data_IF_077472506086
#
_entry.id   IF_077472506086
#
_cell.length_a   1.000
_cell.length_b   1.000
_cell.length_c   1.000
_cell.angle_alpha   90.00
_cell.angle_beta   90.00
_cell.angle_gamma   90.00
#
_symmetry.space_group_name_H-M   'P 1'
#
loop_
_entity.id
_entity.type
_entity.pdbx_description
1 polymer ?
#
# COMPACT_ATOMS: atom_id res chain seq x y z
N UNK A 1 -38.74 -0.06 -18.80
CA UNK A 1 -37.98 -0.39 -17.96
C UNK A 1 -36.77 -1.15 -18.76
N UNK A 2 -36.94 -2.15 -19.08
CA UNK A 2 -35.29 -2.85 -19.25
C UNK A 2 -34.66 -1.30 -20.16
N UNK A 3 -35.23 -0.24 -20.97
CA UNK A 3 -34.54 0.96 -21.93
C UNK A 3 -33.73 1.56 -21.35
N UNK A 4 -34.60 2.15 -20.08
CA UNK A 4 -33.81 2.97 -19.36
C UNK A 4 -32.98 2.91 -18.18
N UNK A 5 -32.85 1.17 -18.30
CA UNK A 5 -31.93 0.67 -17.01
C UNK A 5 -30.74 0.47 -18.37
N UNK A 6 -30.75 0.36 -19.94
CA UNK A 6 -29.51 0.39 -20.50
C UNK A 6 -28.96 1.63 -20.39
N UNK A 7 -29.91 2.69 -20.60
CA UNK A 7 -29.54 4.01 -20.78
C UNK A 7 -28.65 4.58 -19.83
N UNK A 8 -29.13 4.17 -18.56
CA UNK A 8 -28.40 4.52 -16.99
C UNK A 8 -26.68 3.89 -17.79
N UNK A 9 -26.84 2.37 -17.96
CA UNK A 9 -25.62 1.55 -17.97
C UNK A 9 -24.40 1.95 -19.40
N UNK A 10 -25.08 3.09 -20.00
CA UNK A 10 -24.33 3.43 -21.44
C UNK A 10 -23.44 5.01 -21.01
N UNK A 11 -24.20 5.61 -19.49
CA UNK A 11 -23.72 7.01 -19.35
C UNK A 11 -22.38 6.55 -18.80
N UNK A 12 -21.10 7.55 -19.86
CA UNK A 12 -19.89 7.49 -19.42
C UNK A 12 -19.45 8.31 -17.87
N UNK A 13 -18.58 7.32 -17.22
CA UNK A 13 -18.09 8.15 -16.03
C UNK A 13 -16.92 8.65 -16.14
N UNK A 14 -16.72 10.20 -15.38
CA UNK A 14 -15.61 11.33 -15.40
C UNK A 14 -14.13 10.71 -16.50
N UNK A 15 -14.17 8.89 -16.12
CA UNK A 15 -13.15 8.80 -17.17
C UNK A 15 -13.27 8.28 -18.65
N UNK A 16 -14.64 8.51 -19.06
CA UNK A 16 -15.08 8.44 -20.42
C UNK A 16 -15.71 7.03 -20.40
N UNK A 17 -15.27 6.48 -19.68
CA UNK A 17 -15.84 4.43 -20.02
C UNK A 17 -17.07 4.30 -19.33
N UNK A 18 -17.71 4.18 -20.08
CA UNK A 18 -19.22 3.22 -19.61
C UNK A 18 -19.26 2.02 -18.68
N UNK A 19 -20.14 1.94 -17.96
CA UNK A 19 -20.57 0.31 -17.17
C UNK A 19 -21.16 -0.52 -18.12
N UNK A 20 -21.54 -0.33 -18.77
CA UNK A 20 -21.56 -1.35 -20.36
C UNK A 20 -20.43 -1.54 -21.00
N UNK A 21 -19.90 -0.61 -21.35
CA UNK A 21 -18.40 -0.57 -22.09
C UNK A 21 -17.65 -1.80 -21.48
N UNK A 22 -17.42 -1.69 -20.24
CA UNK A 22 -16.39 -2.17 -19.45
C UNK A 22 -16.93 -3.51 -19.01
N UNK A 23 -18.09 -4.12 -18.74
CA UNK A 23 -18.74 -5.16 -18.65
C UNK A 23 -18.38 -6.03 -19.62
N UNK A 24 -18.82 -5.15 -21.02
CA UNK A 24 -19.13 -6.21 -22.46
C UNK A 24 -17.33 -6.91 -22.77
N UNK A 25 -16.48 -5.82 -22.34
CA UNK A 25 -15.06 -5.95 -22.76
C UNK A 25 -14.66 -7.24 -21.56
N UNK A 26 -14.99 -7.08 -20.39
CA UNK A 26 -14.75 -8.37 -19.60
C UNK A 26 -15.38 -9.46 -20.04
N UNK A 27 -16.63 -9.43 -20.38
CA UNK A 27 -17.06 -10.28 -20.88
C UNK A 27 -16.60 -10.93 -22.00
N UNK A 28 -15.92 -9.96 -22.68
CA UNK A 28 -15.30 -10.94 -23.83
C UNK A 28 -14.69 -11.60 -24.11
N UNK A 29 -12.81 -11.03 -22.85
CA UNK A 29 -12.10 -11.47 -22.44
C UNK A 29 -12.54 -13.06 -21.69
N UNK A 30 -13.37 -13.14 -21.02
CA UNK A 30 -13.81 -14.25 -19.92
C UNK A 30 -13.68 -15.05 -21.14
N UNK A 31 -15.01 -14.97 -22.32
CA UNK A 31 -15.09 -16.01 -23.38
C UNK A 31 -13.83 -16.65 -24.44
N UNK A 32 -13.00 -15.42 -24.47
CA UNK A 32 -11.82 -16.38 -24.77
C UNK A 32 -11.00 -16.94 -24.46
N UNK A 33 -11.06 -16.62 -23.04
CA UNK A 33 -10.05 -17.70 -22.21
C UNK A 33 -10.23 -19.07 -21.66
N UNK A 34 -11.51 -18.53 -21.24
CA UNK A 34 -12.81 -20.15 -20.93
C UNK A 34 -11.83 -20.66 -19.54
N UNK A 35 -11.68 -19.54 -19.11
CA UNK A 35 -11.57 -20.56 -17.25
C UNK A 35 -12.31 -21.16 -16.81
N UNK A 36 -11.54 -22.35 -15.97
CA UNK A 36 -12.16 -23.32 -15.09
C UNK A 36 -13.10 -22.74 -14.34
N UNK A 37 -12.70 -21.78 -13.37
CA UNK A 37 -13.46 -21.11 -12.24
C UNK A 37 -13.37 -19.70 -12.73
N UNK A 38 -14.66 -19.68 -13.61
CA UNK A 38 -15.14 -18.64 -14.09
C UNK A 38 -15.44 -17.69 -13.44
N UNK A 39 -16.11 -17.59 -12.42
CA UNK A 39 -16.46 -16.18 -10.99
C UNK A 39 -15.06 -15.78 -10.73
N UNK A 40 -14.13 -16.72 -10.16
CA UNK A 40 -12.85 -15.96 -9.36
C UNK A 40 -12.16 -15.40 -10.32
N UNK A 41 -12.00 -15.55 -11.52
CA UNK A 41 -11.57 -15.16 -13.11
C UNK A 41 -11.98 -13.87 -13.87
N UNK A 42 -13.17 -14.01 -13.15
CA UNK A 42 -14.06 -12.55 -13.65
C UNK A 42 -13.61 -11.73 -12.44
N UNK A 43 -13.39 -11.47 -11.15
CA UNK A 43 -12.74 -10.97 -10.74
C UNK A 43 -11.58 -10.03 -11.18
N UNK A 44 -10.65 -11.26 -11.51
CA UNK A 44 -9.33 -10.61 -11.75
C UNK A 44 -9.09 -10.17 -13.15
N UNK A 45 -9.76 -10.81 -14.02
CA UNK A 45 -10.48 -9.99 -15.44
C UNK A 45 -10.96 -8.67 -15.14
N UNK A 46 -11.30 -8.36 -14.22
CA UNK A 46 -12.03 -6.70 -14.38
C UNK A 46 -10.48 -5.85 -13.79
N UNK A 47 -10.28 -6.33 -12.68
CA UNK A 47 -9.54 -5.90 -12.27
C UNK A 47 -8.22 -4.72 -13.46
N UNK A 48 -8.39 -6.17 -14.29
CA UNK A 48 -6.98 -6.02 -15.36
C UNK A 48 -7.42 -5.11 -16.37
N UNK A 49 -8.94 -5.38 -17.06
CA UNK A 49 -9.55 -4.48 -17.72
C UNK A 49 -9.64 -2.92 -17.06
N UNK A 50 -10.02 -2.70 -15.76
CA UNK A 50 -9.77 -1.57 -14.87
C UNK A 50 -8.63 -1.02 -15.40
N UNK A 51 -7.37 -1.71 -15.15
CA UNK A 51 -5.85 -1.20 -15.14
C UNK A 51 -5.37 -0.57 -16.51
N UNK A 52 -6.27 -1.37 -17.49
CA UNK A 52 -6.21 -1.31 -18.89
C UNK A 52 -6.33 -0.12 -19.12
N UNK A 53 -7.66 0.71 -18.46
CA UNK A 53 -7.92 2.02 -18.74
C UNK A 53 -7.68 3.16 -18.15
N UNK A 54 -7.02 2.77 -16.90
CA UNK A 54 -5.92 3.74 -15.81
C UNK A 54 -5.01 3.49 -16.16
N UNK A 55 -4.44 4.28 -17.58
CA UNK A 55 -3.13 4.80 -17.64
C UNK A 55 -2.56 5.91 -16.49
N UNK A 56 -1.44 6.26 -15.78
CA UNK A 56 -1.53 6.98 -15.08
C UNK A 56 -1.03 8.31 -15.22
N UNK A 57 -1.24 8.54 -16.58
CA UNK A 57 -1.23 10.02 -17.65
C UNK A 57 -2.43 10.42 -17.56
N UNK A 58 -3.26 9.77 -17.48
CA UNK A 58 -4.81 10.05 -17.53
C UNK A 58 -5.44 10.20 -16.02
N UNK A 59 -4.78 10.12 -15.25
CA UNK A 59 -5.48 10.68 -13.61
C UNK A 59 -5.83 11.92 -13.78
N UNK A 60 -6.68 12.39 -13.72
CA UNK A 60 -7.50 13.83 -13.51
C UNK A 60 -6.77 14.30 -12.25
N UNK A 61 -5.52 15.31 -12.75
CA UNK A 61 -5.37 15.75 -11.64
C UNK A 61 -6.28 16.16 -10.47
N UNK A 62 -5.45 15.44 -8.94
CA UNK A 62 -6.44 15.56 -8.09
C UNK A 62 -6.53 16.87 -7.95
N UNK A 63 -8.59 18.07 -7.89
CA UNK A 63 -8.39 18.95 -7.84
C UNK A 63 -7.20 19.70 -6.74
N UNK A 64 -6.09 20.50 -7.69
CA UNK A 64 -5.26 21.48 -6.67
C UNK A 64 -5.76 21.58 -5.66
N UNK A 65 -4.91 21.31 -4.18
CA UNK A 65 -5.48 21.58 -3.32
C UNK A 65 -5.71 22.59 -3.05
N UNK A 66 -6.88 23.41 -2.64
CA UNK A 66 -7.74 24.29 -2.26
C UNK A 66 -7.24 24.47 -0.95
N UNK A 67 -6.60 25.35 -0.68
CA UNK A 67 -5.83 25.76 0.39
C UNK A 67 -4.57 24.60 0.33
N UNK A 68 -3.10 25.15 -0.16
CA UNK A 68 -1.80 25.27 0.64
C UNK A 68 -2.30 24.81 1.67
N UNK A 69 -1.63 23.93 2.61
CA UNK A 69 -1.63 24.16 3.78
C UNK A 69 -1.39 25.38 4.85
N UNK A 70 -2.67 25.77 5.26
CA UNK A 70 -2.53 26.99 6.09
C UNK A 70 -1.14 27.12 6.95
N UNK A 71 -0.53 28.25 6.34
CA UNK A 71 0.94 28.73 6.69
C UNK A 71 1.24 28.46 8.53
N UNK A 72 0.52 28.29 9.06
CA UNK A 72 -0.30 28.19 10.49
C UNK A 72 0.08 26.90 11.16
N UNK A 73 -0.49 25.92 9.73
CA UNK A 73 -0.55 24.42 10.15
C UNK A 73 0.65 24.02 9.91
N UNK A 74 1.22 24.20 8.82
CA UNK A 74 2.66 24.05 8.84
C UNK A 74 3.99 24.32 9.91
N UNK A 75 3.46 25.15 10.38
CA UNK A 75 4.35 26.04 11.50
C UNK A 75 4.09 25.22 12.61
N UNK A 76 2.80 24.80 12.55
CA UNK A 76 1.75 24.46 14.42
C UNK A 76 2.78 23.05 14.45
N UNK A 77 2.85 21.62 13.11
CA UNK A 77 3.43 20.60 12.64
C UNK A 77 4.93 20.86 12.92
N UNK A 78 5.49 21.26 12.64
CA UNK A 78 7.30 21.87 12.82
C UNK A 78 7.36 22.03 14.35
N UNK A 79 6.42 22.77 14.86
CA UNK A 79 6.96 23.65 16.33
C UNK A 79 6.68 22.00 17.15
N UNK A 80 5.53 21.48 17.00
CA UNK A 80 5.12 19.99 17.85
C UNK A 80 5.97 19.31 17.39
N UNK A 81 7.09 18.67 16.19
CA UNK A 81 7.72 18.22 16.21
C UNK A 81 9.76 18.79 16.77
N UNK A 82 9.81 19.35 16.48
CA UNK A 82 11.03 20.35 17.18
C UNK A 82 10.80 20.09 18.94
N UNK A 83 9.54 20.54 19.33
CA UNK A 83 9.16 20.12 20.83
C UNK A 83 9.89 19.15 21.69
N UNK A 84 9.56 17.89 20.65
CA UNK A 84 9.92 16.05 21.11
C UNK A 84 11.25 16.24 21.24
N UNK A 85 12.24 17.13 20.70
CA UNK A 85 13.46 17.11 20.92
C UNK A 85 14.22 18.33 21.84
N UNK A 86 13.15 18.96 22.87
CA UNK A 86 13.74 20.06 23.44
C UNK A 86 13.86 19.20 24.90
N UNK A 87 15.13 19.12 25.61
CA UNK A 87 15.21 19.06 26.59
C UNK A 87 14.23 19.75 27.38
N UNK A 88 13.50 19.27 28.28
CA UNK A 88 13.07 20.84 29.48
C UNK A 88 14.10 21.53 29.63
N UNK A 89 14.08 22.31 29.02
CA UNK A 89 15.23 23.13 30.44
C UNK A 89 14.36 23.65 31.62
N UNK A 90 14.81 23.83 32.74
CA UNK A 90 13.72 23.68 33.81
C UNK A 90 13.02 25.46 34.37
N UNK A 91 12.15 24.86 35.23
CA UNK A 91 11.27 26.13 35.85
C UNK A 91 10.52 25.95 35.21
N UNK A 92 8.74 25.10 35.36
CA UNK A 92 7.57 25.48 36.68
C UNK A 92 7.17 23.84 36.42
N UNK A 93 7.02 24.11 37.44
CA UNK A 93 6.22 22.76 38.16
C UNK A 93 5.09 22.31 38.05
N UNK A 94 5.07 21.39 37.36
CA UNK A 94 3.90 20.43 37.09
C UNK A 94 4.42 19.28 37.04
N UNK A 95 4.41 18.16 38.11
CA UNK A 95 4.05 16.95 38.12
C UNK A 95 3.33 16.55 37.23
N UNK A 96 3.17 16.15 36.09
CA UNK A 96 2.04 15.38 36.06
C UNK A 96 2.61 13.67 36.03
N UNK A 97 2.04 13.11 36.37
CA UNK A 97 2.36 11.96 36.86
C UNK A 97 2.80 11.23 36.46
N UNK A 98 4.18 11.06 35.98
CA UNK A 98 5.01 10.00 34.87
C UNK A 98 4.50 8.51 35.54
N UNK A 99 3.43 7.42 35.09
CA UNK A 99 2.92 7.01 35.36
C UNK A 99 4.18 6.10 34.67
N UNK A 100 4.74 4.72 35.54
CA UNK A 100 5.77 3.76 34.76
C UNK A 100 5.48 3.20 34.00
N UNK A 101 5.40 3.97 32.77
CA UNK A 101 5.45 3.38 31.26
C UNK A 101 6.77 2.67 30.86
N UNK A 102 6.28 1.30 31.00
CA UNK A 102 7.46 0.41 30.75
C UNK A 102 7.61 0.74 29.41
N UNK A 103 8.18 2.10 28.37
CA UNK A 103 8.33 1.90 27.23
C UNK A 103 10.08 0.51 26.67
N UNK A 104 9.51 0.34 25.90
CA UNK A 104 10.23 -0.71 25.21
C UNK A 104 11.52 0.61 24.12
N UNK A 105 13.05 -0.03 24.16
CA UNK A 105 14.16 0.67 23.41
C UNK A 105 13.91 0.81 22.16
N UNK A 106 12.92 1.94 21.57
CA UNK A 106 12.14 1.92 20.02
C UNK A 106 13.90 2.00 19.16
N UNK A 107 14.92 2.56 19.54
CA UNK A 107 16.70 2.55 19.26
C UNK A 107 16.93 1.22 18.89
N UNK A 108 16.51 0.11 19.78
CA UNK A 108 17.62 -0.33 19.66
C UNK A 108 16.34 -1.77 18.42
N UNK A 109 15.25 -1.73 18.52
CA UNK A 109 14.21 -2.00 17.61
C UNK A 109 14.50 -1.80 16.37
N UNK A 110 14.58 -0.29 16.04
CA UNK A 110 15.46 0.33 15.11
C UNK A 110 16.29 -0.47 14.15
N UNK A 111 17.36 -0.48 15.07
CA UNK A 111 18.82 -1.28 14.66
C UNK A 111 18.09 -2.64 13.93
N UNK A 112 17.37 -3.44 15.02
CA UNK A 112 17.01 -4.92 14.56
C UNK A 112 16.17 -5.06 13.57
N UNK A 113 15.74 -3.94 13.47
CA UNK A 113 14.32 -3.72 12.09
C UNK A 113 15.18 -4.30 10.83
N UNK A 114 16.27 -3.18 10.69
CA UNK A 114 17.36 -2.57 9.91
C UNK A 114 17.89 -3.97 9.20
N UNK A 115 18.71 -4.43 10.14
CA UNK A 115 19.28 -5.82 10.23
C UNK A 115 18.40 -7.06 9.52
N UNK A 116 17.39 -6.87 9.93
CA UNK A 116 16.26 -8.11 9.41
C UNK A 116 16.18 -7.83 8.34
N UNK A 117 15.65 -6.83 7.56
CA UNK A 117 15.41 -6.38 6.57
C UNK A 117 16.62 -6.64 5.44
N UNK A 118 17.90 -6.30 5.64
CA UNK A 118 19.19 -6.59 5.42
C UNK A 118 18.83 -8.57 5.16
N UNK A 119 18.97 -9.35 5.95
CA UNK A 119 19.14 -10.61 6.17
C UNK A 119 18.07 -10.92 4.87
N UNK A 120 16.77 -10.49 4.80
CA UNK A 120 15.47 -10.95 4.24
C UNK A 120 15.78 -10.27 2.67
N UNK A 121 16.52 -9.61 2.50
CA UNK A 121 16.94 -8.78 0.89
C UNK A 121 18.13 -10.09 0.72
N UNK A 122 18.84 -10.18 1.54
CA UNK A 122 20.08 -10.77 0.98
C UNK A 122 19.47 -12.44 0.98
N UNK A 123 19.07 -13.13 1.64
CA UNK A 123 18.51 -14.19 1.30
C UNK A 123 17.54 -14.46 0.32
N UNK A 124 16.40 -13.01 0.08
CA UNK A 124 16.49 -13.55 -1.23
C UNK A 124 17.17 -13.47 -2.62
N UNK A 125 17.97 -12.55 -2.49
CA UNK A 125 18.89 -12.63 -3.77
C UNK A 125 19.71 -14.14 -3.83
N UNK A 126 20.01 -14.65 -2.48
CA UNK A 126 20.91 -15.88 -2.68
C UNK A 126 19.90 -16.79 -3.34
N UNK A 127 18.45 -16.90 -3.04
CA UNK A 127 17.57 -18.25 -3.68
C UNK A 127 17.33 -17.80 -5.38
N UNK A 128 17.51 -16.34 -5.32
CA UNK A 128 17.20 -16.01 -6.87
C UNK A 128 18.67 -17.03 -8.21
N UNK A 129 20.12 -16.75 -7.35
CA UNK A 129 21.43 -16.92 -7.81
C UNK A 129 21.43 -18.50 -8.04
N UNK A 130 20.80 -19.62 -6.88
CA UNK A 130 21.15 -20.56 -6.89
C UNK A 130 20.24 -21.37 -6.10
N UNK A 131 19.23 -21.88 -6.97
CA UNK A 131 18.20 -22.75 -6.55
C UNK A 131 18.50 -24.04 -5.80
N UNK A 132 20.12 -24.57 -6.05
CA UNK A 132 20.42 -25.73 -4.81
C UNK A 132 21.35 -25.54 -4.02
N UNK A 133 21.18 -24.63 -3.68
CA UNK A 133 22.13 -24.40 -2.05
C UNK A 133 20.60 -25.15 -0.97
N UNK A 134 19.58 -25.09 -0.92
CA UNK A 134 18.53 -25.38 0.26
C UNK A 134 18.73 -26.83 0.30
N UNK A 135 19.63 -27.81 -0.37
CA UNK A 135 19.77 -29.24 0.10
C UNK A 135 20.82 -29.63 0.98
N UNK A 136 21.61 -28.73 1.05
CA UNK A 136 22.74 -28.86 2.19
C UNK A 136 22.89 -28.48 3.45
N UNK A 137 22.21 -27.66 3.96
CA UNK A 137 22.21 -27.04 5.10
C UNK A 137 20.80 -27.83 5.84
N UNK A 138 20.77 -28.31 5.26
CA UNK A 138 19.51 -29.74 6.22
C UNK A 138 20.33 -31.18 6.32
N UNK A 139 21.48 -30.90 6.05
CA UNK A 139 22.25 -32.23 7.20
C UNK A 139 23.28 -31.47 8.15
N UNK A 140 23.13 -29.93 8.40
CA UNK A 140 24.19 -30.22 9.27
C UNK A 140 23.58 -29.35 10.84
N UNK A 141 22.36 -29.95 10.68
CA UNK A 141 21.39 -29.79 12.12
C UNK A 141 21.04 -30.79 12.70
N UNK A 142 22.04 -32.29 12.40
CA UNK A 142 21.76 -33.43 13.38
C UNK A 142 23.11 -34.42 13.75
N UNK A 143 23.89 -33.03 14.15
CA UNK A 143 25.58 -33.10 14.74
C UNK A 143 26.05 -31.69 15.71
N UNK A 144 24.89 -31.76 16.82
CA UNK A 144 25.36 -31.19 18.20
C UNK A 144 24.30 -30.53 18.73
#
# INVERSE_FOLDING_TARGET
MAEAAKAWLLQANDTGVSVYGHLTEVLAHMLNTQPTDAVDALEITSHQVKQSYFTKDSAIPPPAPTAAPDADSATSWQQSNSALLKAKAGDEEEEEAKEDLRITNLLDDLALIEWSAFILAYMGACMEHNPRAFSATSSLHCCY
#
